data_IF_583664957262
#
_entry.id   IF_583664957262
#
_cell.length_a   1.000
_cell.length_b   1.000
_cell.length_c   1.000
_cell.angle_alpha   90.00
_cell.angle_beta   90.00
_cell.angle_gamma   90.00
#
_symmetry.space_group_name_H-M   'P 1'
#
loop_
_entity.id
_entity.type
_entity.pdbx_description
1 polymer ?
#
# COMPACT_ATOMS: atom_id res chain seq x y z
N UNK A 1 -17.20 -15.37 75.19
CA UNK A 1 -15.90 -14.82 74.78
C UNK A 1 -15.50 -14.66 73.39
N UNK A 2 -15.70 -15.66 72.30
CA UNK A 2 -14.48 -16.04 71.14
C UNK A 2 -15.22 -15.45 70.27
N UNK A 3 -17.12 -15.53 70.21
CA UNK A 3 -17.34 -14.89 68.74
C UNK A 3 -17.19 -13.32 68.17
N UNK A 4 -16.91 -12.66 69.43
CA UNK A 4 -16.89 -10.91 69.76
C UNK A 4 -15.44 -11.32 69.00
N UNK A 5 -14.23 -12.07 69.73
CA UNK A 5 -12.88 -11.84 69.27
C UNK A 5 -12.75 -12.01 67.69
N UNK A 6 -12.95 -12.90 66.93
CA UNK A 6 -13.59 -13.55 65.48
C UNK A 6 -14.12 -12.10 65.06
N UNK A 7 -15.15 -11.41 65.55
CA UNK A 7 -16.14 -10.25 64.28
C UNK A 7 -15.19 -9.26 64.37
N UNK A 8 -14.37 -9.13 65.58
CA UNK A 8 -12.86 -8.24 65.20
C UNK A 8 -12.12 -8.23 64.53
N UNK A 9 -11.82 -9.62 64.45
CA UNK A 9 -10.66 -9.73 64.17
C UNK A 9 -10.85 -9.78 62.06
N UNK A 10 -12.12 -10.06 61.98
CA UNK A 10 -12.66 -9.57 60.17
C UNK A 10 -12.69 -8.99 60.36
N UNK A 11 -13.34 -7.79 61.23
CA UNK A 11 -13.59 -6.26 61.00
C UNK A 11 -12.19 -5.91 60.87
N UNK A 12 -11.49 -5.63 61.38
CA UNK A 12 -9.90 -5.47 61.26
C UNK A 12 -8.69 -6.00 60.10
N UNK A 13 -9.67 -7.24 59.67
CA UNK A 13 -9.42 -7.64 57.93
C UNK A 13 -9.27 -6.61 57.22
N UNK A 14 -10.77 -6.45 56.84
CA UNK A 14 -11.82 -5.66 56.19
C UNK A 14 -11.01 -4.27 56.22
N UNK A 15 -10.94 -3.64 56.91
CA UNK A 15 -10.25 -2.43 57.33
C UNK A 15 -8.82 -2.41 57.02
N UNK A 16 -8.05 -3.15 57.14
CA UNK A 16 -7.00 -3.39 56.76
C UNK A 16 -7.20 -3.59 55.20
N UNK A 17 -7.47 -4.28 54.61
CA UNK A 17 -7.68 -4.53 52.82
C UNK A 17 -8.28 -3.18 52.25
N UNK A 18 -9.25 -2.33 52.91
CA UNK A 18 -9.34 -1.12 52.51
C UNK A 18 -8.26 -0.20 52.32
N UNK A 19 -7.71 -0.34 53.60
CA UNK A 19 -6.37 1.25 53.57
C UNK A 19 -5.70 0.16 52.47
N UNK A 20 -5.03 -0.69 52.11
CA UNK A 20 -4.03 -1.41 51.34
C UNK A 20 -4.81 -0.76 49.80
N UNK A 21 -6.01 -0.91 49.53
CA UNK A 21 -7.02 -0.32 48.37
C UNK A 21 -6.74 0.87 48.31
N UNK A 22 -6.75 1.84 49.29
CA UNK A 22 -7.05 3.77 49.86
C UNK A 22 -5.08 3.59 48.66
N UNK A 23 -4.50 2.68 49.57
CA UNK A 23 -3.00 3.24 49.33
C UNK A 23 -2.83 2.85 47.80
N UNK A 24 -3.29 1.42 47.39
CA UNK A 24 -3.19 1.51 46.46
C UNK A 24 -3.52 2.21 44.94
N UNK A 25 -4.81 3.03 45.26
CA UNK A 25 -5.24 3.91 44.41
C UNK A 25 -4.33 5.40 44.78
N UNK A 26 -4.09 5.83 46.10
CA UNK A 26 -3.64 6.97 46.02
C UNK A 26 -1.51 6.53 45.31
N UNK A 27 -1.08 5.29 45.29
CA UNK A 27 0.12 5.34 44.61
C UNK A 27 0.00 5.30 43.11
N UNK A 28 -1.49 4.89 42.71
CA UNK A 28 -1.70 4.78 41.02
C UNK A 28 -1.61 6.05 40.81
N UNK A 29 -2.81 7.09 41.34
CA UNK A 29 -3.18 8.26 41.05
C UNK A 29 -1.69 9.37 41.15
N UNK A 30 -0.89 8.75 42.06
CA UNK A 30 0.45 9.49 41.84
C UNK A 30 1.42 9.68 41.11
N UNK A 31 1.51 8.04 40.41
CA UNK A 31 2.30 7.76 39.71
C UNK A 31 1.46 8.43 37.92
N UNK A 32 0.36 8.43 37.96
CA UNK A 32 -0.40 8.77 37.03
C UNK A 32 0.04 10.33 36.37
N UNK A 33 0.29 11.44 37.93
CA UNK A 33 0.71 12.48 37.77
C UNK A 33 2.01 12.95 36.92
N UNK A 34 2.82 11.61 36.82
CA UNK A 34 4.55 11.65 36.30
C UNK A 34 4.45 11.36 35.22
N UNK A 35 4.22 12.18 33.92
CA UNK A 35 4.12 11.98 33.02
C UNK A 35 5.58 10.75 32.42
N UNK A 36 5.25 10.18 31.96
CA UNK A 36 6.42 8.61 31.47
C UNK A 36 7.10 9.31 30.28
N UNK A 37 7.02 10.20 29.63
CA UNK A 37 7.45 10.51 28.27
C UNK A 37 7.57 12.61 28.59
N UNK A 38 8.82 12.38 28.99
CA UNK A 38 9.35 14.42 29.29
C UNK A 38 9.84 14.92 28.15
N UNK A 39 8.83 14.62 26.60
CA UNK A 39 9.37 15.28 25.31
C UNK A 39 8.36 15.10 24.36
N UNK A 40 7.01 15.79 24.71
CA UNK A 40 6.42 16.53 23.46
C UNK A 40 6.81 17.95 23.66
N UNK A 41 7.30 18.66 22.81
CA UNK A 41 7.84 20.15 22.50
C UNK A 41 5.96 20.48 21.96
N UNK A 42 5.46 20.63 22.47
CA UNK A 42 3.70 21.70 21.88
C UNK A 42 4.18 22.11 20.59
N UNK A 43 3.77 21.24 19.43
CA UNK A 43 4.07 21.52 17.58
C UNK A 43 3.41 23.02 18.08
N UNK A 44 2.80 23.56 18.64
CA UNK A 44 1.68 24.97 18.54
C UNK A 44 2.60 26.26 18.84
N UNK A 45 3.84 26.07 18.95
CA UNK A 45 4.98 27.68 19.28
C UNK A 45 5.81 27.99 18.05
N UNK A 46 6.47 26.84 17.29
CA UNK A 46 7.49 27.38 16.47
C UNK A 46 7.02 27.88 15.12
N UNK A 47 7.00 29.40 15.24
CA UNK A 47 6.84 30.28 14.10
C UNK A 47 7.14 29.78 13.00
N UNK A 48 8.80 29.38 13.45
CA UNK A 48 10.01 29.19 12.39
C UNK A 48 9.68 27.74 11.60
N UNK A 49 9.31 26.73 12.43
CA UNK A 49 8.95 25.79 11.67
C UNK A 49 8.14 25.49 10.79
N UNK A 50 6.66 26.29 11.45
CA UNK A 50 5.48 26.48 10.52
C UNK A 50 5.85 27.26 9.46
N UNK A 51 6.28 28.22 9.30
CA UNK A 51 7.14 29.70 8.14
C UNK A 51 8.14 28.42 6.65
N UNK A 52 9.00 27.33 7.85
CA UNK A 52 9.65 26.66 6.83
C UNK A 52 8.81 25.50 5.94
N UNK A 53 7.80 25.22 6.82
CA UNK A 53 6.92 23.90 6.20
C UNK A 53 6.12 24.65 5.21
N UNK A 54 5.49 25.88 5.26
CA UNK A 54 4.66 26.63 4.20
C UNK A 54 5.65 26.75 2.72
N UNK A 55 7.03 27.17 3.39
CA UNK A 55 7.63 27.43 2.08
C UNK A 55 8.45 26.01 1.19
N UNK A 56 8.16 25.01 2.21
CA UNK A 56 8.80 23.54 1.57
C UNK A 56 7.58 22.74 0.78
N UNK A 57 6.16 23.21 1.15
CA UNK A 57 5.18 23.13 0.64
C UNK A 57 4.86 23.76 -0.61
N UNK A 58 5.26 25.10 -0.59
CA UNK A 58 5.10 25.73 -2.03
C UNK A 58 5.87 25.82 -3.04
N UNK A 59 7.51 25.15 -2.46
CA UNK A 59 8.19 24.34 -3.14
C UNK A 59 8.05 23.27 -3.82
N UNK A 60 7.44 22.25 -3.48
CA UNK A 60 6.85 21.03 -3.34
C UNK A 60 5.40 21.87 -4.42
N UNK A 61 4.60 22.25 -4.11
CA UNK A 61 3.74 22.72 -5.16
C UNK A 61 3.95 23.31 -6.75
N UNK A 62 5.29 24.20 -6.49
CA UNK A 62 5.69 24.68 -7.59
C UNK A 62 6.59 23.67 -8.23
N UNK A 63 6.75 22.54 -8.07
CA UNK A 63 7.36 21.50 -8.33
C UNK A 63 6.37 20.01 -9.29
N UNK A 64 5.30 19.85 -8.97
CA UNK A 64 4.24 19.15 -9.15
C UNK A 64 4.13 19.73 -10.88
N UNK A 65 3.72 18.42 -11.72
CA UNK A 65 3.25 18.54 -13.03
C UNK A 65 2.28 18.96 -13.01
N UNK A 66 2.10 19.86 -13.92
CA UNK A 66 0.97 20.78 -14.21
C UNK A 66 -0.03 20.08 -15.29
N UNK A 67 0.58 19.17 -15.94
CA UNK A 67 -0.24 17.80 -16.90
C UNK A 67 -0.48 16.70 -15.93
N UNK A 68 -1.54 16.16 -16.61
CA UNK A 68 -1.94 15.09 -16.22
C UNK A 68 -0.74 13.52 -15.84
N UNK A 69 -1.09 13.29 -14.67
CA UNK A 69 -0.16 12.32 -14.36
C UNK A 69 -0.49 11.13 -13.22
N UNK A 70 0.33 10.05 -13.34
CA UNK A 70 -0.27 9.22 -12.47
C UNK A 70 0.52 8.85 -10.85
N UNK A 71 -0.02 8.62 -10.09
CA UNK A 71 0.49 7.75 -9.28
C UNK A 71 0.60 6.59 -8.65
N UNK A 72 1.22 5.79 -8.18
CA UNK A 72 0.69 4.36 -7.68
C UNK A 72 1.78 4.19 -6.11
N UNK A 73 0.80 4.09 -5.55
CA UNK A 73 1.25 3.32 -4.04
C UNK A 73 0.94 2.07 -4.03
N UNK A 74 1.97 1.53 -4.11
CA UNK A 74 1.83 -0.30 -4.22
C UNK A 74 2.21 -0.48 -2.70
N UNK A 75 2.07 0.08 -1.21
CA UNK A 75 1.97 -0.38 -0.13
C UNK A 75 0.02 -0.37 -0.13
N UNK A 76 -0.08 0.58 -0.28
CA UNK A 76 -1.96 0.93 -0.46
C UNK A 76 -2.70 0.31 -1.05
N UNK A 77 -1.87 0.00 -2.12
CA UNK A 77 -2.59 -0.45 -3.58
C UNK A 77 -3.26 0.19 -4.13
N UNK A 78 -2.97 1.55 -4.24
CA UNK A 78 -3.83 2.85 -4.75
C UNK A 78 -3.50 3.42 -5.67
N UNK A 79 -3.95 3.52 -6.90
CA UNK A 79 -3.34 4.13 -7.89
C UNK A 79 -4.44 5.75 -8.00
N UNK A 80 -3.82 6.81 -8.36
CA UNK A 80 -4.51 8.37 -8.75
C UNK A 80 -3.83 8.69 -9.51
N UNK A 81 -4.74 9.27 -10.29
CA UNK A 81 -4.99 10.20 -11.41
C UNK A 81 -4.76 11.81 -11.19
N UNK A 82 -4.25 12.37 -11.16
CA UNK A 82 -4.08 13.78 -10.95
C UNK A 82 -4.02 14.85 -11.89
N UNK A 83 -4.78 15.79 -11.86
CA UNK A 83 -4.55 17.11 -13.37
C UNK A 83 -3.93 18.08 -12.35
N UNK A 84 -2.40 18.62 -12.05
CA UNK A 84 -2.06 19.69 -11.23
C UNK A 84 -2.24 18.92 -9.68
N UNK A 85 -3.01 20.09 -9.02
CA UNK A 85 -3.27 19.60 -8.03
C UNK A 85 -4.64 18.71 -7.80
N UNK A 86 -5.53 18.64 -8.79
CA UNK A 86 -6.90 18.53 -8.60
C UNK A 86 -6.53 16.65 -8.60
N UNK A 87 -7.24 15.94 -8.06
CA UNK A 87 -8.15 14.59 -8.01
C UNK A 87 -8.59 14.31 -8.74
N UNK A 88 -8.67 13.62 -10.13
CA UNK A 88 -9.05 13.07 -11.26
C UNK A 88 -9.83 11.80 -11.12
N UNK A 89 -9.18 10.80 -10.35
CA UNK A 89 -9.52 9.48 -10.26
C UNK A 89 -8.67 8.93 -9.44
N UNK A 90 -9.37 8.12 -8.69
CA UNK A 90 -8.86 7.04 -7.45
C UNK A 90 -8.98 5.57 -7.73
N UNK A 91 -8.54 4.96 -7.95
CA UNK A 91 -8.88 3.55 -7.87
C UNK A 91 -8.08 2.13 -6.94
N UNK A 92 -8.52 1.52 -6.54
CA UNK A 92 -7.95 0.30 -5.82
C UNK A 92 -7.46 -0.56 -7.16
N UNK A 93 -6.15 -0.91 -6.62
CA UNK A 93 -5.10 -1.63 -7.78
C UNK A 93 -4.95 -3.15 -6.99
N UNK A 94 -3.66 -3.42 -7.90
CA UNK A 94 -3.07 -4.96 -7.27
C UNK A 94 -1.76 -4.68 -7.55
N UNK A 95 -0.94 -4.82 -6.92
CA UNK A 95 0.43 -4.78 -7.63
C UNK A 95 1.01 -5.86 -6.92
N UNK A 96 2.79 -5.74 -7.22
CA UNK A 96 3.25 -7.24 -7.31
C UNK A 96 3.88 -8.39 -5.69
N UNK A 97 3.63 -9.15 -5.91
CA UNK A 97 3.35 -9.64 -4.51
C UNK A 97 4.74 -9.96 -3.81
N UNK A 98 5.68 -9.79 -4.41
CA UNK A 98 7.22 -9.83 -3.96
C UNK A 98 7.79 -11.42 -3.93
N UNK A 99 6.93 -12.03 -4.41
CA UNK A 99 7.45 -13.48 -4.33
C UNK A 99 8.54 -13.83 -5.55
N UNK A 100 9.24 -14.51 -5.00
CA UNK A 100 10.47 -15.48 -5.66
C UNK A 100 10.28 -16.15 -6.37
N UNK A 101 10.75 -16.57 -7.89
CA UNK A 101 10.37 -17.64 -8.12
C UNK A 101 11.58 -17.95 -8.70
N UNK A 102 12.26 -19.87 -8.96
CA UNK A 102 13.92 -20.08 -9.20
C UNK A 102 13.31 -20.99 -9.97
N UNK A 103 13.46 -20.91 -11.06
CA UNK A 103 13.92 -21.64 -11.98
C UNK A 103 14.70 -23.24 -11.75
N UNK A 104 13.87 -24.52 -11.68
CA UNK A 104 14.20 -25.75 -11.24
C UNK A 104 15.87 -26.13 -11.73
N UNK A 105 16.62 -25.10 -12.82
CA UNK A 105 17.65 -25.77 -13.16
C UNK A 105 18.65 -25.15 -12.13
N UNK A 106 18.08 -23.95 -11.25
CA UNK A 106 18.79 -22.60 -10.62
C UNK A 106 19.18 -21.42 -11.31
N UNK A 107 18.97 -21.69 -13.06
CA UNK A 107 20.08 -20.76 -13.81
C UNK A 107 19.21 -18.88 -13.67
N UNK A 108 17.84 -19.29 -13.27
CA UNK A 108 17.01 -18.04 -13.79
C UNK A 108 16.20 -18.03 -12.51
N UNK A 109 16.21 -16.85 -11.58
CA UNK A 109 15.57 -16.04 -11.14
C UNK A 109 14.15 -15.14 -11.20
N UNK A 110 13.02 -14.76 -10.57
CA UNK A 110 12.30 -14.06 -11.12
C UNK A 110 11.53 -13.24 -9.55
N UNK A 111 11.62 -11.57 -9.88
CA UNK A 111 11.02 -11.33 -8.19
C UNK A 111 9.98 -10.65 -9.23
N UNK A 112 8.43 -11.00 -8.25
CA UNK A 112 7.33 -10.30 -9.00
C UNK A 112 7.26 -9.41 -8.22
N UNK A 113 7.57 -7.76 -8.71
CA UNK A 113 7.78 -6.89 -7.58
C UNK A 113 7.00 -5.91 -9.19
N UNK A 114 6.10 -4.88 -8.34
CA UNK A 114 5.91 -3.79 -9.27
C UNK A 114 7.27 -2.86 -9.48
N UNK A 115 7.70 -2.62 -10.27
CA UNK A 115 9.09 -1.48 -10.10
C UNK A 115 8.81 -0.33 -9.69
N UNK A 116 9.34 0.26 -8.69
CA UNK A 116 9.57 1.80 -8.20
C UNK A 116 10.17 2.29 -9.06
N UNK A 117 9.68 4.03 -9.31
CA UNK A 117 10.62 4.96 -9.89
C UNK A 117 9.62 5.67 -10.34
N UNK A 118 9.96 6.38 -11.42
CA UNK A 118 9.55 7.45 -12.61
C UNK A 118 9.28 6.62 -14.17
N UNK A 119 8.02 6.24 -14.34
CA UNK A 119 8.02 6.13 -15.58
C UNK A 119 7.00 6.71 -16.65
N UNK A 120 6.72 6.31 -18.07
CA UNK A 120 5.80 7.29 -18.56
C UNK A 120 4.91 6.16 -19.49
N UNK A 121 3.99 6.42 -19.76
CA UNK A 121 3.02 5.75 -20.80
C UNK A 121 3.47 5.57 -22.15
N UNK A 122 3.81 4.31 -22.44
CA UNK A 122 4.64 4.08 -23.78
C UNK A 122 3.57 3.55 -24.84
N UNK A 123 2.88 2.68 -24.36
CA UNK A 123 1.88 2.18 -25.33
C UNK A 123 0.48 2.14 -24.65
N UNK A 124 -0.68 2.16 -25.60
CA UNK A 124 -1.84 1.60 -25.31
C UNK A 124 -2.58 0.51 -25.85
N UNK A 125 -3.44 -0.56 -25.80
CA UNK A 125 -4.08 -1.46 -26.53
C UNK A 125 -5.32 -1.58 -26.11
N UNK A 126 -6.51 -1.95 -26.94
CA UNK A 126 -8.08 -2.76 -26.62
C UNK A 126 -7.45 -3.94 -26.99
N UNK A 127 -7.80 -4.55 -26.34
CA UNK A 127 -8.27 -5.83 -26.45
C UNK A 127 -6.87 -6.88 -26.28
N UNK A 128 -6.31 -6.57 -25.02
CA UNK A 128 -5.22 -7.10 -25.51
C UNK A 128 -4.56 -8.62 -25.03
N UNK A 129 -3.81 -9.33 -26.41
CA UNK A 129 -3.64 -10.94 -25.71
C UNK A 129 -2.33 -10.43 -25.04
N UNK A 130 -2.32 -11.32 -23.89
CA UNK A 130 -1.20 -11.74 -23.26
C UNK A 130 -0.28 -12.64 -23.46
N UNK A 131 0.90 -12.50 -23.96
CA UNK A 131 2.21 -13.38 -24.14
C UNK A 131 2.72 -13.93 -23.02
N UNK A 132 2.49 -14.90 -22.87
CA UNK A 132 3.20 -15.85 -21.46
C UNK A 132 4.63 -15.33 -21.67
N UNK A 133 4.77 -15.01 -20.34
CA UNK A 133 6.52 -15.03 -20.21
C UNK A 133 7.14 -16.32 -19.90
N UNK A 134 8.62 -16.58 -20.07
CA UNK A 134 8.76 -17.91 -19.69
C UNK A 134 8.48 -17.90 -18.06
N UNK A 135 8.52 -17.23 -16.69
CA UNK A 135 8.09 -17.67 -15.79
C UNK A 135 6.85 -18.27 -15.95
N UNK A 136 5.66 -17.94 -16.71
CA UNK A 136 4.34 -18.86 -16.58
C UNK A 136 4.40 -20.13 -16.71
N UNK A 137 5.04 -20.44 -17.71
CA UNK A 137 5.65 -21.79 -17.74
C UNK A 137 6.00 -22.59 -16.77
N UNK A 138 6.97 -22.26 -16.17
CA UNK A 138 8.10 -22.42 -14.94
C UNK A 138 7.02 -22.40 -14.10
N UNK A 139 6.17 -21.63 -13.64
CA UNK A 139 5.58 -21.97 -12.29
C UNK A 139 4.57 -22.77 -12.29
N UNK A 140 4.23 -23.33 -13.66
CA UNK A 140 2.80 -24.22 -13.60
C UNK A 140 3.80 -25.82 -13.90
N UNK A 141 4.75 -25.86 -14.07
CA UNK A 141 5.99 -26.71 -14.18
C UNK A 141 5.42 -27.05 -15.70
N UNK A 142 5.18 -26.44 -16.58
CA UNK A 142 5.32 -26.67 -18.07
C UNK A 142 6.98 -26.63 -18.47
N UNK A 143 7.01 -27.18 -19.66
CA UNK A 143 8.38 -27.09 -20.69
C UNK A 143 7.82 -25.39 -21.21
N UNK A 144 8.74 -24.10 -21.88
CA UNK A 144 8.82 -22.96 -22.45
C UNK A 144 8.49 -23.53 -23.79
N UNK A 145 7.78 -22.94 -24.48
CA UNK A 145 7.58 -23.30 -25.75
C UNK A 145 8.08 -22.68 -26.78
N UNK A 146 9.18 -22.97 -28.30
CA UNK A 146 9.75 -22.01 -28.65
C UNK A 146 8.67 -21.49 -29.43
N UNK A 147 7.55 -22.01 -29.88
CA UNK A 147 6.49 -21.25 -30.80
C UNK A 147 5.66 -20.05 -30.08
N UNK A 148 5.86 -18.95 -30.21
CA UNK A 148 4.90 -17.33 -29.47
C UNK A 148 3.58 -17.85 -29.70
N UNK A 149 2.94 -18.56 -30.79
CA UNK A 149 1.27 -19.15 -30.41
C UNK A 149 1.27 -20.16 -29.34
N UNK A 150 2.13 -20.37 -28.99
CA UNK A 150 1.91 -21.45 -27.55
C UNK A 150 2.30 -20.94 -26.17
N UNK A 151 2.11 -18.96 -26.89
CA UNK A 151 2.07 -18.24 -25.56
C UNK A 151 0.79 -17.13 -25.53
N UNK A 152 0.17 -17.04 -26.58
CA UNK A 152 -1.25 -16.23 -26.67
C UNK A 152 -2.08 -16.81 -25.41
N UNK A 153 -2.73 -15.99 -24.80
CA UNK A 153 -4.22 -16.12 -23.99
C UNK A 153 -4.52 -14.94 -23.87
N UNK A 154 -6.11 -14.53 -24.58
CA UNK A 154 -6.90 -14.17 -24.31
C UNK A 154 -7.69 -13.50 -23.15
N UNK A 155 -7.82 -11.90 -23.17
CA UNK A 155 -8.71 -12.14 -21.91
C UNK A 155 -8.07 -11.56 -20.82
N UNK A 156 -7.16 -11.96 -20.43
CA UNK A 156 -6.44 -12.25 -19.07
C UNK A 156 -6.17 -10.57 -18.44
N UNK A 157 -5.95 -9.73 -19.80
CA UNK A 157 -5.76 -8.79 -19.47
C UNK A 157 -6.67 -7.62 -19.16
N UNK A 158 -7.48 -7.92 -19.52
CA UNK A 158 -9.10 -7.47 -19.70
C UNK A 158 -9.28 -6.14 -21.04
N UNK A 159 -10.32 -5.57 -20.79
CA UNK A 159 -10.15 -4.80 -22.32
C UNK A 159 -9.37 -3.26 -22.58
N UNK A 160 -8.42 -3.56 -21.79
CA UNK A 160 -7.39 -2.60 -21.97
C UNK A 160 -6.22 -2.68 -21.39
N UNK A 161 -4.64 -2.16 -21.87
CA UNK A 161 -3.35 -2.41 -21.04
C UNK A 161 -3.02 -0.56 -21.68
N UNK A 162 -2.27 -0.05 -20.03
CA UNK A 162 -1.22 1.15 -20.77
C UNK A 162 -0.11 0.49 -20.37
N UNK A 163 1.00 0.28 -21.20
CA UNK A 163 2.32 -0.29 -21.06
C UNK A 163 3.11 1.17 -20.69
N UNK A 164 4.18 0.62 -19.51
CA UNK A 164 5.07 1.68 -18.79
C UNK A 164 6.71 1.32 -19.13
N UNK A 165 6.46 0.28 -19.73
CA UNK A 165 8.33 -0.33 -19.67
C UNK A 165 8.62 -1.48 -19.58
N UNK A 166 9.46 -2.12 -19.90
CA UNK A 166 10.07 -3.56 -19.89
C UNK A 166 9.07 -4.69 -19.66
N UNK A 167 7.85 -4.48 -20.23
CA UNK A 167 6.77 -5.79 -20.22
C UNK A 167 6.19 -5.11 -18.84
N UNK A 168 5.83 -4.20 -18.98
CA UNK A 168 5.05 -4.02 -17.29
C UNK A 168 3.65 -3.19 -18.06
N UNK A 169 2.52 -3.12 -17.35
CA UNK A 169 1.11 -2.99 -18.25
C UNK A 169 0.31 -2.43 -16.74
N UNK A 170 -0.26 -1.65 -16.88
CA UNK A 170 -1.37 -0.92 -16.20
C UNK A 170 -2.60 -1.30 -16.93
N UNK A 171 -3.18 -2.64 -16.30
CA UNK A 171 -4.06 -3.56 -17.18
C UNK A 171 -5.42 -4.08 -16.43
N UNK A 172 -6.76 -4.13 -16.87
CA UNK A 172 -7.58 -4.94 -16.39
C UNK A 172 -7.21 -6.17 -15.76
N UNK A 173 -8.65 -6.88 -15.32
CA UNK A 173 -8.44 -8.11 -14.35
C UNK A 173 -9.43 -8.98 -14.28
N UNK A 174 -9.50 -10.22 -14.96
CA UNK A 174 -10.81 -10.97 -14.70
C UNK A 174 -11.19 -11.41 -12.97
N UNK A 175 -10.40 -11.23 -12.40
CA UNK A 175 -9.93 -11.36 -10.68
C UNK A 175 -10.10 -10.53 -10.03
N UNK A 176 -11.37 -9.76 -10.33
CA UNK A 176 -11.55 -8.04 -9.47
C UNK A 176 -11.59 -8.29 -8.10
N UNK A 177 -11.98 -9.46 -7.78
CA UNK A 177 -12.10 -9.43 -6.27
C UNK A 177 -10.75 -9.97 -5.42
N UNK A 178 -10.10 -9.58 -5.88
CA UNK A 178 -8.32 -9.60 -5.67
C UNK A 178 -7.72 -8.21 -5.64
N UNK A 179 -8.38 -7.15 -6.26
CA UNK A 179 -7.89 -5.86 -6.03
C UNK A 179 -7.80 -5.73 -4.69
N UNK A 180 -6.49 -4.51 -4.18
CA UNK A 180 -6.75 -4.39 -2.97
C UNK A 180 -5.16 -5.07 -2.42
N UNK A 181 -4.81 -5.98 -3.40
CA UNK A 181 -3.86 -6.91 -2.53
C UNK A 181 -2.56 -7.35 -3.56
N UNK A 182 -1.12 -7.21 -3.03
CA UNK A 182 0.08 -7.55 -3.42
C UNK A 182 -0.37 -8.96 -4.13
N UNK A 183 -0.10 -9.48 -4.91
CA UNK A 183 -0.90 -10.68 -6.03
C UNK A 183 -0.40 -10.70 -7.43
N UNK A 184 0.09 -9.65 -7.83
CA UNK A 184 0.56 -9.94 -9.21
C UNK A 184 1.83 -10.23 -9.58
N UNK A 185 2.43 -10.83 -10.67
CA UNK A 185 3.68 -10.34 -11.53
C UNK A 185 4.92 -9.63 -11.15
N UNK A 186 4.01 -8.42 -11.09
CA UNK A 186 4.52 -6.94 -11.13
C UNK A 186 3.83 -6.02 -11.73
N UNK A 187 3.21 -6.25 -13.08
CA UNK A 187 1.78 -5.41 -13.34
C UNK A 187 0.61 -5.31 -12.48
N UNK A 188 0.34 -3.36 -12.85
CA UNK A 188 -0.73 -2.92 -12.06
C UNK A 188 -1.99 -3.59 -12.31
N UNK A 189 -2.90 -4.47 -11.81
CA UNK A 189 -4.03 -4.50 -11.94
C UNK A 189 -5.21 -3.11 -12.15
N UNK A 190 -6.17 -3.38 -12.69
CA UNK A 190 -6.94 -2.53 -12.57
C UNK A 190 -8.40 -2.74 -12.32
N UNK A 191 -9.59 -2.03 -11.58
CA UNK A 191 -11.04 -2.46 -12.08
C UNK A 191 -11.44 -1.85 -13.25
N UNK A 192 -12.29 -2.75 -14.18
CA UNK A 192 -12.64 -2.22 -15.51
C UNK A 192 -13.11 -1.14 -15.31
N UNK A 193 -14.41 -0.35 -14.50
CA UNK A 193 -14.85 1.24 -14.88
C UNK A 193 -13.65 2.01 -14.65
N UNK A 194 -13.18 1.79 -13.93
CA UNK A 194 -11.27 2.52 -13.49
C UNK A 194 -10.55 2.98 -14.80
N UNK A 195 -10.21 1.60 -15.51
CA UNK A 195 -9.35 1.38 -16.30
C UNK A 195 -10.19 2.01 -17.05
N UNK A 196 -11.44 1.51 -17.61
CA UNK A 196 -11.73 2.53 -18.78
C UNK A 196 -11.55 4.00 -19.11
N UNK A 197 -11.72 4.78 -17.56
CA UNK A 197 -11.47 6.21 -17.41
C UNK A 197 -10.11 6.69 -17.72
N UNK A 198 -9.23 5.67 -17.31
CA UNK A 198 -7.74 5.82 -17.42
C UNK A 198 -7.66 5.42 -18.93
N UNK A 199 -7.80 5.00 -19.45
CA UNK A 199 -7.74 4.06 -20.67
C UNK A 199 -8.19 5.90 -22.02
N UNK A 200 -9.19 6.12 -21.48
CA UNK A 200 -9.81 7.54 -22.24
C UNK A 200 -9.00 8.80 -21.79
N UNK A 201 -8.90 8.89 -20.65
CA UNK A 201 -8.15 10.28 -20.33
C UNK A 201 -6.35 10.22 -20.41
N UNK A 202 -5.96 9.26 -20.27
CA UNK A 202 -4.62 9.26 -20.09
C UNK A 202 -3.84 9.05 -21.75
N UNK A 203 -3.08 10.08 -22.06
CA UNK A 203 -2.61 10.12 -23.44
C UNK A 203 -0.86 9.35 -23.06
N UNK A 204 -0.62 9.27 -24.66
CA UNK A 204 0.68 8.61 -24.43
C UNK A 204 1.85 9.80 -23.35
N UNK A 205 2.96 9.41 -23.27
CA UNK A 205 3.92 10.46 -22.32
C UNK A 205 3.37 10.60 -20.54
N UNK A 206 2.02 10.49 -20.78
CA UNK A 206 1.93 10.61 -19.18
C UNK A 206 2.50 10.06 -17.98
N UNK A 207 3.67 10.50 -17.07
CA UNK A 207 4.36 10.27 -16.09
C UNK A 207 3.48 9.33 -15.25
N UNK A 208 4.00 7.76 -14.71
CA UNK A 208 3.44 7.43 -13.62
C UNK A 208 4.73 7.64 -12.78
N UNK A 209 4.78 7.59 -11.30
CA UNK A 209 4.99 7.67 -10.09
C UNK A 209 5.27 6.48 -9.47
N UNK A 210 5.98 5.35 -9.28
CA UNK A 210 5.60 4.04 -8.55
C UNK A 210 6.23 4.41 -7.05
N UNK A 211 6.07 4.07 -6.22
CA UNK A 211 6.49 3.62 -5.17
C UNK A 211 5.73 2.57 -3.87
#
# INVERSE_FOLDING_TARGET
MKKKRILNILMMGLISLGLLELLGHWMAWRASKKNPFPYVKTVKQDRSLRNENALWRKKIEALQPKELFIVVDTANNTLLLYQGHQLILRAIVSCGSGAILVDPSGKRRWIFETPRGEFVIQSKHENPVWVKPDWAFVEEGKPIPKNVMERLEEGMLGSYALGFGNGYFIHGTLYSRLLGKNITHGCIRVGDQELKKLYELVPLGTKVLIF
#
